data_IF_421326520182
#
_entry.id   IF_421326520182
#
_cell.length_a   1.000
_cell.length_b   1.000
_cell.length_c   1.000
_cell.angle_alpha   90.00
_cell.angle_beta   90.00
_cell.angle_gamma   90.00
#
_symmetry.space_group_name_H-M   'P 1'
#
loop_
_entity.id
_entity.type
_entity.pdbx_description
1 polymer ?
#
# COMPACT_ATOMS: atom_id res chain seq x y z
N UNK A 1 -7.06 13.33 9.75
CA UNK A 1 -7.96 12.57 8.67
C UNK A 1 -7.92 11.47 9.59
N UNK A 2 -8.93 10.79 9.10
CA UNK A 2 -9.08 8.61 9.35
C UNK A 2 -8.38 8.28 8.00
N UNK A 3 -7.81 6.99 8.41
CA UNK A 3 -6.78 6.35 7.07
C UNK A 3 -7.63 6.13 6.52
N UNK A 4 -8.87 5.92 6.40
CA UNK A 4 -10.01 5.43 5.57
C UNK A 4 -9.88 6.31 4.46
N UNK A 5 -9.79 7.92 4.22
CA UNK A 5 -9.77 8.94 3.71
C UNK A 5 -8.71 8.60 2.33
N UNK A 6 -7.47 8.02 3.07
CA UNK A 6 -6.11 8.21 2.01
C UNK A 6 -6.29 6.50 1.63
N UNK A 7 -7.04 5.64 2.17
CA UNK A 7 -7.28 4.37 0.96
C UNK A 7 -8.13 4.76 0.07
N UNK A 8 -9.10 5.59 0.75
CA UNK A 8 -10.30 6.01 -0.70
C UNK A 8 -9.69 6.52 -2.08
N UNK A 9 -9.23 7.12 -1.61
CA UNK A 9 -8.18 8.47 -1.81
C UNK A 9 -7.54 7.45 -2.94
N UNK A 10 -6.81 6.82 -2.92
CA UNK A 10 -5.56 5.58 -3.33
C UNK A 10 -6.60 4.94 -4.66
N UNK A 11 -7.96 4.38 -4.08
CA UNK A 11 -8.71 3.40 -4.79
C UNK A 11 -9.11 4.62 -5.82
N UNK A 12 -9.21 5.57 -5.10
CA UNK A 12 -10.14 6.58 -6.59
C UNK A 12 -8.90 6.74 -7.54
N UNK A 13 -7.70 7.20 -7.25
CA UNK A 13 -6.84 7.36 -8.33
C UNK A 13 -6.77 5.90 -8.88
N UNK A 14 -6.54 4.76 -8.56
CA UNK A 14 -6.77 3.30 -9.27
C UNK A 14 -7.65 3.56 -10.37
N UNK A 15 -8.89 3.65 -10.10
CA UNK A 15 -9.95 3.45 -10.51
C UNK A 15 -9.92 4.50 -11.73
N UNK A 16 -9.66 5.75 -11.52
CA UNK A 16 -9.71 6.83 -12.32
C UNK A 16 -8.87 7.01 -13.42
N UNK A 17 -7.72 6.29 -13.29
CA UNK A 17 -6.15 5.94 -14.30
C UNK A 17 -6.95 5.29 -15.14
N UNK A 18 -7.66 3.84 -14.91
CA UNK A 18 -8.32 2.90 -15.85
C UNK A 18 -9.15 3.43 -16.50
N UNK A 19 -9.97 4.56 -16.22
CA UNK A 19 -10.61 5.22 -17.27
C UNK A 19 -9.93 6.19 -18.25
N UNK A 20 -8.57 6.61 -18.05
CA UNK A 20 -7.62 7.90 -18.80
C UNK A 20 -7.83 7.33 -20.12
N UNK A 21 -8.05 8.04 -21.05
CA UNK A 21 -7.50 7.81 -22.61
C UNK A 21 -5.78 7.40 -22.88
N UNK A 22 -6.21 5.98 -23.89
CA UNK A 22 -4.89 5.67 -24.71
C UNK A 22 -3.89 7.00 -24.74
N UNK A 23 -3.84 8.06 -25.01
CA UNK A 23 -3.37 9.22 -25.37
C UNK A 23 -2.15 9.78 -23.99
N UNK A 24 -3.03 9.62 -23.10
CA UNK A 24 -2.30 10.09 -21.68
C UNK A 24 -1.52 8.68 -20.87
N UNK A 25 -0.90 7.88 -21.48
CA UNK A 25 -0.06 6.76 -21.05
C UNK A 25 0.62 7.12 -20.17
N UNK A 26 1.57 8.12 -19.84
CA UNK A 26 2.84 8.58 -18.95
C UNK A 26 1.49 8.62 -17.66
N UNK A 27 1.01 9.98 -17.80
CA UNK A 27 -0.02 10.53 -17.01
C UNK A 27 -0.79 9.44 -16.15
N UNK A 28 -1.40 8.73 -16.99
CA UNK A 28 -1.85 7.61 -16.11
C UNK A 28 -1.36 6.47 -15.13
N UNK A 29 -0.12 6.16 -16.05
CA UNK A 29 0.82 4.86 -15.15
C UNK A 29 1.02 5.73 -13.85
N UNK A 30 1.63 6.74 -14.02
CA UNK A 30 1.92 7.89 -12.62
C UNK A 30 0.95 7.92 -11.55
N UNK A 31 -0.17 8.28 -12.13
CA UNK A 31 -0.96 8.18 -11.31
C UNK A 31 -1.51 6.84 -10.71
N UNK A 32 -1.45 5.36 -11.45
CA UNK A 32 -1.65 4.59 -11.44
C UNK A 32 -0.99 4.15 -10.19
N UNK A 33 0.47 4.01 -10.15
CA UNK A 33 1.28 3.87 -8.79
C UNK A 33 0.92 4.86 -8.06
N UNK A 34 1.13 6.33 -7.89
CA UNK A 34 0.73 7.07 -6.86
C UNK A 34 -0.58 6.45 -6.00
N UNK A 35 -1.70 5.90 -6.64
CA UNK A 35 -3.08 5.26 -6.24
C UNK A 35 -2.26 3.76 -5.61
N UNK A 36 -1.77 3.17 -6.26
CA UNK A 36 -1.31 2.12 -5.10
C UNK A 36 -0.48 2.53 -4.06
N UNK A 37 0.82 3.09 -4.26
CA UNK A 37 1.15 3.52 -3.32
C UNK A 37 0.61 4.09 -1.83
N UNK A 38 -0.73 4.77 -2.21
CA UNK A 38 -1.42 5.20 -0.98
C UNK A 38 -2.24 4.35 -0.65
N UNK A 39 -2.65 2.70 -1.71
CA UNK A 39 -3.42 2.06 -1.02
C UNK A 39 -2.63 1.24 -0.05
N UNK A 40 -1.60 0.70 -0.28
CA UNK A 40 -0.45 -0.14 0.41
C UNK A 40 -0.25 0.55 1.83
N UNK A 41 0.36 2.00 1.57
CA UNK A 41 0.11 2.51 2.94
C UNK A 41 -0.47 2.68 3.92
N UNK A 42 -1.72 2.76 3.22
CA UNK A 42 -3.06 2.93 3.92
C UNK A 42 -3.09 1.84 4.63
N UNK A 43 -2.76 0.54 4.11
CA UNK A 43 -2.92 -1.12 4.54
C UNK A 43 -2.09 -1.33 5.70
N UNK A 44 -1.13 -0.83 5.05
CA UNK A 44 0.18 -1.36 6.24
C UNK A 44 1.27 -0.33 6.36
N UNK A 45 1.52 -0.28 7.91
CA UNK A 45 2.34 0.96 8.40
C UNK A 45 3.58 1.20 8.05
N UNK A 46 3.66 0.47 7.05
CA UNK A 46 5.60 0.00 6.63
C UNK A 46 5.70 1.92 6.97
N UNK A 47 7.23 1.85 7.63
CA UNK A 47 7.92 2.96 7.47
C UNK A 47 8.97 3.30 5.83
N UNK A 48 8.81 4.38 5.82
CA UNK A 48 8.96 5.11 4.45
C UNK A 48 10.35 4.60 3.84
N UNK A 49 11.25 4.64 4.85
CA UNK A 49 12.79 3.84 4.47
C UNK A 49 12.43 2.35 3.94
N UNK A 50 11.81 1.75 4.24
CA UNK A 50 11.38 0.45 4.21
C UNK A 50 10.73 -0.08 2.92
N UNK A 51 9.24 0.99 2.75
CA UNK A 51 8.86 1.21 0.99
C UNK A 51 9.61 1.84 0.45
N UNK A 52 10.77 2.68 0.59
CA UNK A 52 11.33 2.79 -0.99
C UNK A 52 12.29 1.67 -1.11
N UNK A 53 12.92 1.49 0.08
CA UNK A 53 13.94 0.10 0.05
C UNK A 53 13.41 -1.31 -0.65
N UNK A 54 12.10 -1.21 -0.95
CA UNK A 54 11.06 -2.64 -1.61
C UNK A 54 11.80 -3.30 -2.87
N UNK A 55 12.14 -4.51 -3.19
CA UNK A 55 12.62 -4.56 -4.50
C UNK A 55 11.36 -5.92 -4.84
N UNK A 56 12.03 -5.99 -6.25
CA UNK A 56 10.69 -7.28 -6.92
C UNK A 56 11.27 -8.59 -6.45
N UNK A 57 12.58 -8.73 -6.80
CA UNK A 57 12.96 -10.15 -6.67
C UNK A 57 13.97 -10.59 -4.85
N UNK A 58 13.66 -9.74 -4.05
CA UNK A 58 13.73 -9.87 -2.60
C UNK A 58 12.47 -9.81 -1.68
N UNK A 59 11.69 -9.25 -1.91
CA UNK A 59 10.74 -8.58 -0.91
C UNK A 59 8.94 -9.22 -1.74
N UNK A 60 9.11 -9.67 -2.86
CA UNK A 60 7.86 -10.23 -3.33
C UNK A 60 7.69 -11.40 -3.40
N UNK A 61 7.53 -12.51 -2.45
CA UNK A 61 6.87 -13.46 -2.41
C UNK A 61 5.20 -13.82 -3.35
N UNK A 62 5.23 -14.83 -3.66
CA UNK A 62 4.27 -15.62 -4.68
C UNK A 62 3.57 -16.85 -3.37
N UNK A 63 3.20 -17.27 -3.27
CA UNK A 63 2.21 -18.83 -2.59
C UNK A 63 1.14 -19.43 -3.06
N UNK A 64 0.65 -19.78 -2.77
CA UNK A 64 -0.47 -20.83 -3.49
C UNK A 64 -1.82 -19.76 -2.69
N UNK A 65 -1.45 -19.39 -1.42
CA UNK A 65 -2.51 -18.54 -1.14
C UNK A 65 -2.82 -16.94 -1.12
N UNK A 66 -2.06 -16.78 -2.32
CA UNK A 66 -1.71 -15.45 -2.98
C UNK A 66 -0.17 -14.79 -2.95
N UNK A 67 0.16 -13.52 -3.08
CA UNK A 67 1.27 -12.54 -2.48
C UNK A 67 1.62 -12.17 -1.64
N UNK A 68 2.85 -12.27 -0.72
CA UNK A 68 3.08 -11.36 0.50
C UNK A 68 3.99 -10.88 0.41
N UNK A 69 4.28 -9.25 0.82
CA UNK A 69 5.68 -8.48 1.13
C UNK A 69 6.48 -8.83 2.07
N UNK A 70 7.71 -9.13 2.12
CA UNK A 70 8.60 -9.55 2.75
C UNK A 70 9.45 -8.46 3.11
N UNK A 71 9.55 -7.86 4.59
CA UNK A 71 11.05 -6.98 4.66
C UNK A 71 11.91 -7.89 5.22
N UNK A 72 12.80 -8.01 5.55
CA UNK A 72 13.76 -8.66 6.26
C UNK A 72 14.49 -7.93 7.29
N UNK A 73 15.09 -8.12 8.68
CA UNK A 73 15.83 -7.78 10.11
C UNK A 73 16.24 -6.71 9.40
N UNK A 74 17.33 -6.25 8.47
CA UNK A 74 18.58 -5.12 7.75
C UNK A 74 17.28 -4.07 7.24
N UNK A 75 15.97 -4.48 6.87
CA UNK A 75 15.37 -3.36 6.03
C UNK A 75 14.36 -2.81 7.21
N UNK A 76 14.31 -3.43 7.81
CA UNK A 76 13.62 -2.66 9.11
C UNK A 76 14.42 -1.74 10.22
N UNK A 77 13.66 -0.82 11.18
CA UNK A 77 14.51 -0.14 12.00
C UNK A 77 14.59 -0.27 13.16
N UNK A 78 13.16 -1.69 13.34
CA UNK A 78 12.85 -2.75 14.31
C UNK A 78 13.83 -4.05 14.49
N UNK A 79 14.70 -4.11 13.21
CA UNK A 79 15.28 -5.39 13.38
C UNK A 79 14.92 -6.54 13.36
N UNK A 80 13.66 -6.54 13.14
CA UNK A 80 12.50 -7.83 13.02
C UNK A 80 11.75 -8.07 11.80
N UNK A 81 12.13 -9.25 11.12
CA UNK A 81 11.14 -9.79 10.04
C UNK A 81 9.47 -8.85 10.17
N UNK A 82 9.58 -8.03 8.87
CA UNK A 82 8.05 -8.00 8.90
C UNK A 82 7.17 -8.34 7.62
N UNK A 83 6.07 -9.19 7.83
CA UNK A 83 5.31 -10.06 6.34
C UNK A 83 4.38 -9.14 6.23
N UNK A 84 3.46 -8.71 4.92
CA UNK A 84 2.58 -8.46 4.81
C UNK A 84 1.71 -8.92 3.48
N UNK A 85 0.64 -9.57 3.93
CA UNK A 85 0.03 -10.18 2.92
C UNK A 85 -1.24 -9.13 2.14
N UNK A 86 -0.92 -9.23 0.58
CA UNK A 86 -1.85 -8.40 0.36
C UNK A 86 -3.51 -9.46 -0.05
N UNK A 87 -4.22 -7.87 0.29
CA UNK A 87 -5.59 -8.74 -0.10
C UNK A 87 -6.05 -9.07 -1.43
N UNK A 88 -6.86 -9.97 -1.02
CA UNK A 88 -7.30 -10.60 -2.88
C UNK A 88 -7.63 -9.53 -3.50
N UNK A 89 -8.42 -8.17 -3.05
CA UNK A 89 -9.06 -7.12 -4.05
C UNK A 89 -7.78 -6.37 -4.10
N UNK A 90 -6.69 -6.18 -3.64
CA UNK A 90 -5.71 -5.41 -3.93
C UNK A 90 -4.70 -6.06 -4.86
N UNK A 91 -4.60 -7.25 -4.88
CA UNK A 91 -3.85 -8.12 -5.47
C UNK A 91 -3.79 -7.91 -6.98
N UNK A 92 -4.64 -7.92 -7.82
CA UNK A 92 -5.06 -7.30 -9.12
C UNK A 92 -4.06 -6.05 -9.43
N UNK A 93 -4.52 -4.98 -8.96
CA UNK A 93 -3.92 -3.94 -9.10
C UNK A 93 -2.04 -4.07 -8.83
N UNK A 94 -1.94 -4.81 -7.88
CA UNK A 94 -0.60 -4.96 -7.75
C UNK A 94 0.20 -5.70 -8.62
N UNK A 95 -0.75 -6.91 -9.10
CA UNK A 95 0.14 -7.84 -10.17
C UNK A 95 0.00 -6.82 -11.58
N UNK A 96 -0.85 -5.81 -11.75
CA UNK A 96 -0.85 -4.80 -13.00
C UNK A 96 -0.14 -3.92 -12.81
N UNK A 97 0.62 -3.53 -11.91
CA UNK A 97 1.47 -2.33 -11.86
C UNK A 97 2.78 -3.31 -12.08
N UNK A 98 2.95 -4.58 -11.41
CA UNK A 98 4.34 -5.37 -11.60
C UNK A 98 4.46 -5.67 -13.36
N UNK A 99 3.61 -6.22 -14.01
CA UNK A 99 3.53 -6.60 -15.17
C UNK A 99 3.21 -5.93 -16.01
N UNK A 100 2.55 -4.53 -16.05
CA UNK A 100 2.33 -3.47 -16.96
C UNK A 100 2.99 -2.40 -17.14
N UNK A 101 2.40 -1.26 -16.03
CA UNK A 101 2.69 -0.13 -15.45
C UNK A 101 4.32 0.22 -14.88
N UNK A 102 4.88 -0.94 -14.34
CA UNK A 102 6.26 -0.62 -13.78
C UNK A 102 7.32 -1.11 -15.54
N UNK A 103 7.04 -1.74 -15.80
CA UNK A 103 7.77 -2.27 -17.04
C UNK A 103 7.74 -1.11 -18.24
N UNK A 104 6.69 0.02 -18.52
CA UNK A 104 6.50 0.90 -18.94
C UNK A 104 7.57 2.25 -18.44
N UNK A 105 7.67 2.11 -17.00
CA UNK A 105 8.78 3.47 -16.29
C UNK A 105 10.30 2.52 -16.98
N UNK A 106 10.77 1.26 -17.00
CA UNK A 106 11.72 0.97 -17.01
C UNK A 106 12.06 1.34 -18.27
N UNK A 107 11.18 0.99 -19.34
CA UNK A 107 11.74 1.44 -20.60
C UNK A 107 13.20 0.14 -20.63
N UNK A 108 14.26 0.52 -21.27
CA UNK A 108 15.22 0.21 -21.13
C UNK A 108 16.27 -0.12 -20.20
N UNK A 109 15.75 0.26 -19.16
CA UNK A 109 16.75 0.33 -18.05
C UNK A 109 16.10 -0.94 -17.09
N UNK A 110 17.39 -1.07 -15.99
CA UNK A 110 17.53 -2.32 -15.26
C UNK A 110 17.48 -1.76 -13.66
N UNK A 111 16.46 -1.69 -13.26
CA UNK A 111 16.45 -1.78 -11.38
C UNK A 111 15.67 -2.81 -10.89
N UNK A 112 16.05 -3.32 -9.43
CA UNK A 112 15.00 -4.54 -9.03
C UNK A 112 13.83 -3.80 -8.23
N UNK A 113 14.36 -2.05 -8.08
CA UNK A 113 13.17 -1.47 -7.11
C UNK A 113 11.48 -1.40 -7.45
N UNK A 114 11.09 -2.01 -6.40
CA UNK A 114 9.47 -1.92 -6.78
C UNK A 114 8.59 -0.66 -7.02
N UNK A 115 9.19 0.31 -6.84
CA UNK A 115 8.84 1.46 -6.73
C UNK A 115 9.25 2.26 -8.33
N UNK A 116 9.32 1.92 -9.20
CA UNK A 116 9.76 3.04 -10.51
C UNK A 116 9.31 4.44 -10.35
N UNK A 117 10.08 5.06 -10.92
CA UNK A 117 9.84 6.63 -11.49
C UNK A 117 9.61 6.88 -13.23
N UNK A 118 9.11 7.68 -13.50
CA UNK A 118 8.52 7.83 -15.12
C UNK A 118 10.35 8.21 -15.79
N UNK A 119 11.51 8.13 -14.95
CA UNK A 119 12.79 8.23 -16.12
C UNK A 119 12.75 7.22 -15.39
N UNK A 120 13.14 5.96 -15.17
CA UNK A 120 13.44 4.07 -15.56
C UNK A 120 14.99 4.19 -14.03
N UNK A 121 14.42 4.89 -13.37
CA UNK A 121 14.85 4.92 -11.52
C UNK A 121 14.03 3.98 -10.88
N UNK A 122 14.58 3.73 -9.54
CA UNK A 122 13.83 3.64 -8.33
C UNK A 122 13.36 5.14 -8.02
N UNK A 123 11.78 4.78 -6.92
CA UNK A 123 11.93 6.06 -6.27
C UNK A 123 12.60 6.32 -4.78
N UNK A 124 13.35 7.25 -4.70
CA UNK A 124 13.55 7.14 -3.26
C UNK A 124 12.59 7.83 -2.52
N UNK A 125 13.20 7.37 -1.10
CA UNK A 125 12.35 7.75 0.25
C UNK A 125 12.21 9.02 0.23
N UNK A 126 12.34 9.96 0.08
CA UNK A 126 12.10 11.77 -0.08
C UNK A 126 11.19 11.91 -0.79
N UNK A 127 11.31 11.17 -2.57
CA UNK A 127 10.44 11.45 -3.72
C UNK A 127 9.39 11.01 -3.14
N UNK A 128 8.62 9.74 -2.71
CA UNK A 128 7.73 9.08 -2.62
C UNK A 128 7.05 9.75 -1.72
N UNK A 129 7.91 10.57 -0.35
CA UNK A 129 7.05 11.60 0.17
C UNK A 129 6.03 12.57 -0.65
N UNK A 130 7.33 13.22 -1.43
CA UNK A 130 6.86 14.25 -1.94
C UNK A 130 5.50 13.99 -2.84
N UNK A 131 5.41 13.07 -3.44
CA UNK A 131 4.48 12.54 -4.67
C UNK A 131 3.11 12.40 -3.92
N UNK A 132 3.04 11.72 -2.16
CA UNK A 132 1.85 11.27 -1.65
C UNK A 132 1.17 12.39 -0.93
N UNK A 133 2.40 13.36 -0.37
CA UNK A 133 1.92 14.80 0.29
C UNK A 133 1.23 15.41 -0.75
N UNK A 134 1.67 15.82 -1.84
CA UNK A 134 1.05 16.25 -3.22
C UNK A 134 -0.41 15.82 -3.70
N UNK A 135 -0.28 14.73 -3.61
CA UNK A 135 -2.04 13.86 -3.89
C UNK A 135 -2.89 14.52 -2.82
N UNK A 136 -2.56 14.11 -1.58
CA UNK A 136 -3.35 14.54 -0.40
C UNK A 136 -3.81 15.43 -0.36
N UNK A 137 -2.73 16.70 -0.47
CA UNK A 137 -2.51 17.95 -0.47
C UNK A 137 -3.86 18.44 -1.70
N UNK A 138 -3.85 17.63 -3.04
CA UNK A 138 -4.46 18.43 -4.05
C UNK A 138 -6.08 17.61 -3.74
N UNK A 139 -6.55 16.44 -2.93
CA UNK A 139 -7.39 15.73 -2.98
C UNK A 139 -8.31 16.80 -1.46
N UNK A 140 -7.75 17.01 -0.45
CA UNK A 140 -8.38 17.11 0.87
C UNK A 140 -8.06 18.93 1.18
N UNK A 141 -6.70 19.43 0.60
CA UNK A 141 -6.37 20.75 0.51
C UNK A 141 -5.58 20.66 2.32
N UNK A 142 -5.04 19.48 2.77
CA UNK A 142 -4.17 19.44 3.61
C UNK A 142 -3.51 18.89 3.90
N UNK A 143 -2.11 19.33 4.19
CA UNK A 143 -0.73 18.79 4.30
C UNK A 143 -0.63 17.87 5.32
N UNK A 144 -0.28 16.09 4.87
CA UNK A 144 0.02 14.77 5.77
C UNK A 144 1.40 14.56 5.25
N UNK A 145 1.96 14.48 6.51
CA UNK A 145 3.46 13.70 6.61
C UNK A 145 3.21 11.68 6.65
N UNK A 146 3.85 11.16 6.69
CA UNK A 146 3.82 9.89 6.63
C UNK A 146 3.77 8.96 7.79
N UNK A 147 4.35 10.20 9.05
CA UNK A 147 3.29 9.94 10.61
C UNK A 147 2.05 9.98 10.60
N UNK A 148 1.31 11.15 9.67
CA UNK A 148 -0.30 10.89 9.64
C UNK A 148 -0.47 9.74 9.37
N UNK A 149 -0.02 9.44 8.29
CA UNK A 149 -0.45 7.94 7.48
C UNK A 149 -0.94 6.70 9.19
N UNK A 150 0.21 6.35 9.94
CA UNK A 150 0.10 5.97 10.95
C UNK A 150 -0.77 6.56 12.08
N UNK A 151 -0.79 7.32 12.10
CA UNK A 151 -1.69 7.91 13.21
C UNK A 151 -3.17 7.73 12.99
N UNK A 152 -3.36 7.79 11.59
CA UNK A 152 -4.54 7.86 11.02
C UNK A 152 -5.27 6.08 11.28
N UNK A 153 -4.58 5.84 10.87
CA UNK A 153 -4.68 3.83 11.28
C UNK A 153 -4.79 3.57 12.34
N UNK A 154 -4.03 4.00 13.34
CA UNK A 154 -4.39 3.81 14.90
C UNK A 154 -5.58 4.89 14.97
N UNK A 155 -5.94 5.64 15.09
CA UNK A 155 -7.21 6.30 15.10
C UNK A 155 -8.30 6.06 14.63
N UNK A 156 -8.48 5.33 13.36
CA UNK A 156 -9.71 4.76 12.70
C UNK A 156 -9.92 3.30 13.61
N UNK A 157 -8.67 2.67 14.30
CA UNK A 157 -9.06 1.24 15.25
C UNK A 157 -9.54 1.63 15.97
N UNK A 158 -9.36 2.72 16.81
CA UNK A 158 -9.35 3.20 17.92
C UNK A 158 -11.35 3.89 17.83
N UNK A 159 -11.62 4.17 16.98
CA UNK A 159 -12.65 5.02 16.58
C UNK A 159 -14.33 4.04 16.09
N UNK A 160 -13.68 3.01 15.16
CA UNK A 160 -14.54 2.23 14.71
C UNK A 160 -14.67 0.77 15.22
N UNK A 161 -13.19 0.23 15.64
CA UNK A 161 -13.40 -0.98 16.70
C UNK A 161 -12.44 -0.47 17.52
N UNK A 162 -13.35 -0.09 18.81
CA UNK A 162 -12.44 0.10 20.28
C UNK A 162 -12.04 -1.53 20.57
N UNK A 163 -12.76 -2.52 20.51
CA UNK A 163 -12.84 -3.64 21.16
C UNK A 163 -11.49 -4.17 20.39
N UNK A 164 -11.08 -3.55 19.17
CA UNK A 164 -9.93 -4.08 18.57
C UNK A 164 -8.45 -3.27 18.75
N UNK A 165 -8.51 -2.11 19.71
CA UNK A 165 -7.54 -1.83 20.08
C UNK A 165 -5.92 -2.10 20.60
N UNK A 166 -6.53 -3.65 21.14
CA UNK A 166 -5.32 -4.48 20.99
C UNK A 166 -4.91 -5.12 20.21
N UNK A 167 -5.09 -4.76 19.07
CA UNK A 167 -4.24 -5.37 17.75
C UNK A 167 -3.71 -3.94 17.19
N UNK A 168 -3.37 -2.91 17.43
CA UNK A 168 -3.07 -2.23 17.49
C UNK A 168 -1.28 -2.59 17.48
N UNK A 169 -0.51 -3.04 18.32
CA UNK A 169 0.72 -3.50 18.49
C UNK A 169 0.88 -4.09 17.15
N UNK A 170 0.38 -5.28 16.99
CA UNK A 170 0.34 -6.00 15.21
C UNK A 170 0.46 -4.82 13.92
N UNK A 171 -0.91 -4.10 13.99
CA UNK A 171 -0.50 -2.66 13.12
C UNK A 171 0.43 -2.15 13.05
N UNK A 172 0.97 -1.78 14.27
CA UNK A 172 1.98 -0.75 14.42
C UNK A 172 3.39 -1.24 14.26
N UNK A 173 3.48 -2.74 14.68
CA UNK A 173 4.62 -3.31 14.57
C UNK A 173 5.43 -2.62 15.49
N UNK A 174 5.05 -2.09 17.01
CA UNK A 174 6.23 -1.95 17.63
C UNK A 174 6.57 -3.23 18.60
N UNK A 175 7.79 -2.45 19.07
CA UNK A 175 8.67 -3.23 19.57
C UNK A 175 8.85 -4.02 20.99
N UNK A 176 7.88 -4.22 21.31
CA UNK A 176 7.53 -4.26 22.83
C UNK A 176 6.49 -5.17 22.83
N UNK A 177 6.78 -6.51 22.55
CA UNK A 177 6.01 -7.64 22.95
C UNK A 177 7.14 -8.67 22.72
N UNK A 178 7.57 -10.09 23.54
CA UNK A 178 8.77 -10.76 23.44
C UNK A 178 8.31 -12.16 22.61
N UNK A 179 9.31 -12.72 22.34
CA UNK A 179 9.43 -13.77 21.39
C UNK A 179 8.62 -14.62 21.77
N UNK A 180 7.40 -15.26 21.76
CA UNK A 180 6.26 -16.05 21.93
C UNK A 180 5.36 -15.83 21.10
N UNK A 181 5.65 -14.66 20.21
CA UNK A 181 4.40 -14.01 19.03
C UNK A 181 4.45 -14.33 17.58
N UNK A 182 5.95 -15.06 17.29
CA UNK A 182 6.12 -14.79 16.12
C UNK A 182 4.85 -15.79 14.90
N UNK A 183 4.28 -16.69 15.78
CA UNK A 183 2.78 -17.33 14.88
C UNK A 183 1.96 -16.91 15.19
N UNK A 184 1.93 -15.65 16.43
CA UNK A 184 0.42 -14.91 16.71
C UNK A 184 0.60 -13.92 15.83
N UNK A 185 1.55 -13.40 15.54
CA UNK A 185 1.79 -12.19 14.63
C UNK A 185 1.60 -12.57 13.34
N UNK A 186 1.71 -13.57 13.00
CA UNK A 186 1.37 -13.31 11.12
C UNK A 186 -0.42 -14.40 11.41
N UNK A 187 -0.51 -14.93 12.45
CA UNK A 187 -2.25 -15.26 12.17
C UNK A 187 -2.73 -13.72 12.24
N UNK A 188 -2.34 -12.64 13.60
CA UNK A 188 -3.35 -11.65 13.37
C UNK A 188 -2.88 -10.38 12.46
N UNK A 189 -1.75 -11.06 11.99
CA UNK A 189 -2.22 -10.05 10.22
C UNK A 189 -2.74 -10.40 9.02
N UNK A 190 -2.64 -11.78 9.04
CA UNK A 190 -3.67 -12.45 8.25
C UNK A 190 -5.10 -12.33 8.49
N UNK A 191 -5.62 -12.14 9.73
CA UNK A 191 -6.71 -11.96 10.36
C UNK A 191 -7.11 -10.71 10.13
N UNK A 192 -6.19 -9.65 10.77
CA UNK A 192 -6.75 -8.24 10.09
C UNK A 192 -6.65 -7.89 8.81
N UNK A 193 -5.80 -8.29 7.99
CA UNK A 193 -5.97 -8.13 6.07
C UNK A 193 -7.04 -9.02 5.91
N UNK A 194 -7.36 -10.05 7.01
CA UNK A 194 -9.46 -10.81 6.23
C UNK A 194 -10.24 -9.81 6.33
N UNK A 195 -9.90 -9.06 7.19
CA UNK A 195 -11.04 -8.08 8.37
C UNK A 195 -11.09 -6.79 7.71
N UNK A 196 -10.03 -6.53 6.83
CA UNK A 196 -9.50 -5.14 5.96
C UNK A 196 -10.60 -5.52 5.11
N UNK A 197 -10.09 -6.57 4.29
CA UNK A 197 -10.73 -7.18 2.84
C UNK A 197 -12.08 -7.24 2.80
N UNK A 198 -12.97 -7.45 4.38
CA UNK A 198 -13.95 -7.54 3.85
C UNK A 198 -14.97 -5.59 3.83
N UNK A 199 -13.88 -4.80 4.90
CA UNK A 199 -14.31 -3.22 4.73
C UNK A 199 -14.12 -2.99 2.98
N UNK A 200 -12.71 -3.03 2.55
CA UNK A 200 -12.54 -2.79 0.93
C UNK A 200 -13.95 -3.41 0.33
N UNK A 201 -14.42 -4.68 0.11
CA UNK A 201 -15.62 -5.23 -0.05
C UNK A 201 -16.92 -4.40 -0.08
N UNK A 202 -16.98 -3.69 1.47
CA UNK A 202 -18.32 -3.12 1.63
C UNK A 202 -17.83 -1.58 0.88
N UNK A 203 -16.71 -0.87 0.78
CA UNK A 203 -16.36 0.20 0.05
C UNK A 203 -16.50 0.02 -1.43
N UNK A 204 -16.30 -0.98 -1.77
CA UNK A 204 -16.34 -1.28 -3.24
C UNK A 204 -17.57 -1.55 -3.96
N UNK A 205 -18.31 -2.21 -2.75
CA UNK A 205 -19.96 -2.00 -3.51
C UNK A 205 -20.86 -0.64 -3.50
N UNK A 206 -20.23 0.41 -2.93
CA UNK A 206 -20.36 1.59 -2.33
C UNK A 206 -20.35 2.73 -4.11
N UNK A 207 -19.02 2.20 -4.55
CA UNK A 207 -18.74 2.48 -5.41
C UNK A 207 -19.01 1.69 -6.89
N UNK A 208 -20.41 2.36 -7.65
CA UNK A 208 -21.07 1.40 -8.24
C UNK A 208 -19.98 0.71 -9.62
N UNK A 209 -20.52 -0.72 -9.68
CA UNK A 209 -19.93 -0.96 -10.83
C UNK A 209 -20.10 -0.29 -12.18
N UNK A 210 -18.64 0.03 -12.90
CA UNK A 210 -18.70 0.19 -14.35
C UNK A 210 -19.31 -0.64 -15.10
N UNK A 211 -20.62 -0.40 -15.45
CA UNK A 211 -21.22 -1.03 -17.03
C UNK A 211 -20.41 -1.35 -17.73
N UNK A 212 -19.97 -2.66 -18.21
CA UNK A 212 -19.48 -2.33 -19.30
C UNK A 212 -20.06 -2.12 -20.54
N UNK A 213 -19.78 -0.92 -21.34
CA UNK A 213 -20.45 -1.09 -22.82
C UNK A 213 -19.90 -2.23 -23.50
N UNK A 214 -20.44 -2.82 -23.85
CA UNK A 214 -20.17 -3.78 -25.20
C UNK A 214 -20.19 -3.10 -26.57
#
# INVERSE_FOLDING_TARGET
>A
MPGWETLDLGLKLLVEAGKMQRNSGKARDIQYRDGLMLVLLSLWNIRRRSFAALTVTRHVEFDQAGMTLLLYPEDTKSKREESFRVPDEILPYLLHYLKVVRPRFLGHKAHDGLWASCKGCPLTAGRIYDILRARVKTAFGKDMGMHDFRRAAVTFLATEAPEKVGLTPGILQHASLEVGERHYNLAQSVEASRRFGAHLAKLRAKLKPIKKKD
#
